data_IF_739572800324
#
_entry.id   IF_739572800324
#
_cell.length_a   1.000
_cell.length_b   1.000
_cell.length_c   1.000
_cell.angle_alpha   90.00
_cell.angle_beta   90.00
_cell.angle_gamma   90.00
#
_symmetry.space_group_name_H-M   'P 1'
#
loop_
_entity.id
_entity.type
_entity.pdbx_description
1 polymer ?
#
# COMPACT_ATOMS: atom_id res chain seq x y z
N UNK A 1 -13.48 22.76 -32.05
CA UNK A 1 -14.05 22.29 -30.40
C UNK A 1 -13.03 20.65 -30.61
N UNK A 2 -12.22 20.96 -29.72
CA UNK A 2 -11.41 19.69 -29.08
C UNK A 2 -11.98 19.11 -27.94
N UNK A 3 -12.37 17.90 -28.37
CA UNK A 3 -13.26 16.58 -27.06
C UNK A 3 -11.96 16.12 -26.38
N UNK A 4 -11.93 17.72 -25.36
CA UNK A 4 -10.99 17.38 -24.21
C UNK A 4 -11.87 15.07 -23.57
N UNK A 5 -10.84 14.48 -23.89
CA UNK A 5 -11.15 13.30 -23.56
C UNK A 5 -10.30 13.45 -22.12
N UNK A 6 -11.59 13.65 -21.37
CA UNK A 6 -11.90 13.09 -19.72
C UNK A 6 -10.86 11.77 -19.79
N UNK A 7 -9.78 11.62 -19.90
CA UNK A 7 -9.06 9.97 -19.29
C UNK A 7 -9.75 10.18 -17.68
N UNK A 8 -10.83 9.58 -17.52
CA UNK A 8 -11.32 9.17 -16.12
C UNK A 8 -10.57 7.96 -15.64
N UNK A 9 -9.24 7.66 -14.98
CA UNK A 9 -8.85 6.71 -14.40
C UNK A 9 -9.02 6.03 -13.27
N UNK A 10 -10.20 5.35 -13.32
CA UNK A 10 -11.28 5.27 -11.92
C UNK A 10 -9.97 4.22 -11.35
N UNK A 11 -10.06 5.02 -9.75
CA UNK A 11 -9.45 3.72 -8.84
C UNK A 11 -10.01 2.79 -8.75
N UNK A 12 -9.20 1.56 -8.81
CA UNK A 12 -9.85 0.22 -8.41
C UNK A 12 -11.54 -0.03 -7.38
N UNK A 13 -11.79 -0.80 -7.60
CA UNK A 13 -13.35 -0.63 -6.34
C UNK A 13 -12.76 -1.64 -5.20
N UNK A 14 -13.41 -1.52 -4.36
CA UNK A 14 -13.46 -2.11 -3.03
C UNK A 14 -13.97 -3.36 -3.59
N UNK A 15 -13.67 -4.37 -2.70
CA UNK A 15 -14.26 -5.82 -2.37
C UNK A 15 -14.41 -6.60 -4.00
N UNK A 16 -13.41 -5.59 -4.85
CA UNK A 16 -13.34 -6.22 -6.42
C UNK A 16 -11.85 -6.99 -6.25
N UNK A 17 -11.34 -7.77 -7.54
CA UNK A 17 -9.80 -8.40 -7.60
C UNK A 17 -8.99 -7.53 -7.58
N UNK A 18 -7.77 -6.94 -7.06
CA UNK A 18 -7.35 -6.32 -7.16
C UNK A 18 -6.61 -6.01 -8.52
N UNK A 19 -6.29 -4.77 -9.51
CA UNK A 19 -5.60 -4.87 -10.60
C UNK A 19 -4.41 -5.82 -10.42
N UNK A 20 -3.76 -6.63 -11.62
CA UNK A 20 -2.86 -7.69 -11.80
C UNK A 20 -1.50 -7.05 -11.45
N UNK A 21 -0.76 -7.01 -11.49
CA UNK A 21 0.61 -6.65 -12.00
C UNK A 21 1.90 -7.58 -12.10
N UNK A 22 2.65 -7.51 -12.65
CA UNK A 22 4.03 -8.08 -12.51
C UNK A 22 5.27 -7.62 -13.35
N UNK A 23 6.36 -7.57 -12.75
CA UNK A 23 7.40 -6.91 -13.38
C UNK A 23 8.52 -7.10 -12.08
N UNK A 24 9.64 -6.54 -12.47
CA UNK A 24 11.43 -6.36 -11.94
C UNK A 24 10.92 -5.89 -10.91
N UNK A 25 11.47 -5.97 -9.78
CA UNK A 25 11.87 -5.42 -8.28
C UNK A 25 12.93 -5.64 -7.88
N UNK A 26 13.43 -4.85 -6.92
CA UNK A 26 14.90 -5.02 -6.40
C UNK A 26 14.25 -5.83 -4.85
N UNK A 27 15.23 -6.80 -4.39
CA UNK A 27 15.24 -7.35 -3.30
C UNK A 27 16.32 -8.27 -2.04
N UNK A 28 16.93 -7.32 -1.37
CA UNK A 28 18.13 -8.16 -0.91
C UNK A 28 19.31 -7.80 -1.82
N UNK A 29 18.92 -6.76 -2.55
CA UNK A 29 19.98 -6.12 -3.44
C UNK A 29 20.20 -7.23 -5.15
N UNK A 30 18.95 -8.00 -5.48
CA UNK A 30 19.12 -8.32 -6.36
C UNK A 30 17.67 -7.69 -7.21
N UNK A 31 18.17 -8.52 -8.64
CA UNK A 31 16.78 -8.56 -9.15
C UNK A 31 15.61 -9.58 -9.33
N UNK A 32 14.65 -9.63 -9.09
CA UNK A 32 13.82 -10.80 -9.16
C UNK A 32 12.28 -9.88 -9.78
N UNK A 33 12.11 -11.25 -10.50
CA UNK A 33 10.59 -10.82 -10.65
C UNK A 33 9.39 -11.50 -10.08
N UNK A 34 8.85 -10.35 -9.43
CA UNK A 34 7.21 -10.68 -8.87
C UNK A 34 5.98 -9.94 -9.20
N UNK A 35 4.88 -11.14 -9.11
CA UNK A 35 3.57 -10.51 -9.26
C UNK A 35 2.54 -10.69 -8.14
N UNK A 36 1.49 -9.94 -8.07
CA UNK A 36 0.67 -9.94 -7.30
C UNK A 36 0.16 -11.74 -6.95
N UNK A 37 0.22 -12.52 -8.02
CA UNK A 37 -0.19 -13.84 -7.30
C UNK A 37 0.74 -14.80 -6.32
N UNK A 38 1.56 -14.20 -6.12
CA UNK A 38 2.84 -14.49 -5.38
C UNK A 38 2.69 -14.40 -3.87
N UNK A 39 1.25 -12.89 -3.84
CA UNK A 39 1.53 -12.92 -2.67
C UNK A 39 -0.24 -13.20 -2.24
N UNK A 40 -0.45 -14.45 -2.67
CA UNK A 40 -1.98 -15.43 -2.66
C UNK A 40 -2.07 -15.59 -1.10
N UNK A 41 -3.15 -15.37 -0.28
CA UNK A 41 -3.02 -16.13 0.91
C UNK A 41 -2.51 -15.00 1.84
N UNK A 42 -1.80 -14.17 1.26
CA UNK A 42 -1.35 -13.13 2.63
C UNK A 42 -2.20 -12.00 2.54
N UNK A 43 -2.39 -11.17 3.59
CA UNK A 43 -2.44 -9.58 3.00
C UNK A 43 -1.12 -8.68 2.29
N UNK A 44 -1.48 -8.16 1.29
CA UNK A 44 -0.61 -7.07 0.79
C UNK A 44 -0.84 -5.50 0.67
N UNK A 45 0.33 -4.82 1.36
CA UNK A 45 0.11 -3.20 1.31
C UNK A 45 1.17 -2.55 -0.14
N UNK A 46 0.41 -2.65 -1.31
CA UNK A 46 1.05 -1.91 -2.27
C UNK A 46 1.15 -0.21 -2.40
N UNK A 47 2.13 0.12 -1.94
CA UNK A 47 2.23 1.41 -1.85
C UNK A 47 3.18 2.29 -3.22
N UNK A 48 2.39 3.60 -3.79
CA UNK A 48 2.93 3.75 -5.18
C UNK A 48 3.54 5.28 -4.64
N UNK A 49 5.03 5.60 -4.76
CA UNK A 49 5.65 7.17 -4.75
C UNK A 49 6.28 7.78 -5.88
N UNK A 50 6.21 9.13 -6.04
CA UNK A 50 6.57 9.52 -7.22
C UNK A 50 7.87 9.47 -7.72
N UNK A 51 9.06 9.34 -7.15
CA UNK A 51 10.18 9.31 -7.66
C UNK A 51 11.23 9.21 -7.11
N UNK A 52 12.30 8.32 -6.86
CA UNK A 52 13.52 8.10 -7.07
C UNK A 52 14.62 9.54 -6.18
N UNK A 53 15.31 9.18 -5.61
CA UNK A 53 16.25 10.50 -4.96
C UNK A 53 15.04 11.60 -4.68
N UNK A 54 14.16 11.42 -4.19
CA UNK A 54 13.49 12.53 -3.89
C UNK A 54 13.28 12.93 -2.39
N UNK A 55 12.77 14.02 -1.92
CA UNK A 55 12.53 14.23 -0.09
C UNK A 55 11.63 13.29 0.89
N UNK A 56 9.99 13.69 0.34
CA UNK A 56 9.14 12.50 1.26
C UNK A 56 8.98 11.25 0.79
N UNK A 57 9.63 10.55 -0.83
CA UNK A 57 9.65 9.02 -0.98
C UNK A 57 11.02 8.46 0.20
N UNK A 58 11.76 9.21 0.39
CA UNK A 58 13.24 7.66 0.89
C UNK A 58 12.39 7.65 2.68
N UNK A 59 11.32 8.82 3.13
CA UNK A 59 11.20 8.64 4.38
C UNK A 59 9.75 7.90 4.66
N UNK A 60 9.00 7.99 3.78
CA UNK A 60 8.29 6.65 3.70
C UNK A 60 8.64 5.24 3.19
N UNK A 61 9.24 5.10 2.32
CA UNK A 61 9.80 3.77 2.27
C UNK A 61 11.31 3.66 3.07
N UNK A 62 11.64 3.91 4.30
CA UNK A 62 12.46 3.65 4.85
C UNK A 62 11.81 3.25 6.52
N UNK A 63 10.29 4.04 6.53
CA UNK A 63 9.50 3.76 7.53
C UNK A 63 8.99 2.76 7.29
N UNK A 64 8.26 2.02 6.40
CA UNK A 64 7.55 0.95 5.89
C UNK A 64 8.71 -0.14 6.14
N UNK A 65 9.90 0.01 5.87
CA UNK A 65 10.97 -0.99 5.39
C UNK A 65 11.63 -1.43 7.31
N UNK A 66 11.88 -0.37 7.75
CA UNK A 66 11.76 -0.49 9.24
C UNK A 66 10.93 -0.88 10.03
N UNK A 67 9.88 -1.26 9.57
CA UNK A 67 8.83 -1.90 10.76
C UNK A 67 7.99 -3.17 9.72
N UNK A 68 8.55 -3.32 8.48
CA UNK A 68 8.34 -4.22 7.95
C UNK A 68 7.89 -5.67 8.82
N UNK A 69 8.53 -6.09 9.24
CA UNK A 69 8.45 -7.49 10.68
C UNK A 69 7.04 -7.21 10.80
N UNK A 70 6.59 -6.25 11.72
CA UNK A 70 5.26 -6.09 12.03
C UNK A 70 4.07 -6.09 11.73
N UNK A 71 4.48 -6.00 9.95
CA UNK A 71 3.79 -6.68 9.08
C UNK A 71 3.21 -7.93 8.63
N UNK A 72 4.51 -8.23 8.59
CA UNK A 72 4.65 -10.26 8.22
C UNK A 72 4.50 -10.79 9.68
N UNK A 73 4.35 -10.10 11.06
CA UNK A 73 4.12 -11.16 12.09
C UNK A 73 2.78 -11.28 12.31
N UNK A 74 2.05 -10.25 11.48
CA UNK A 74 0.33 -10.29 11.10
C UNK A 74 0.01 -11.13 9.40
N UNK A 75 0.74 -12.06 8.94
CA UNK A 75 1.02 -12.35 7.65
C UNK A 75 0.65 -10.74 6.62
N UNK A 76 1.22 -10.21 6.73
CA UNK A 76 1.03 -9.17 5.69
C UNK A 76 2.28 -8.52 5.20
N UNK A 77 2.55 -8.66 3.75
CA UNK A 77 3.67 -8.08 3.09
C UNK A 77 3.67 -6.62 2.49
N UNK A 78 4.89 -6.01 2.05
CA UNK A 78 4.42 -4.64 2.09
C UNK A 78 5.80 -4.50 0.34
N UNK A 79 4.92 -3.56 -0.66
CA UNK A 79 5.81 -3.39 -1.62
C UNK A 79 5.69 -2.06 -2.13
N UNK A 80 7.18 -1.40 -2.06
CA UNK A 80 6.88 0.01 -3.01
C UNK A 80 7.29 -0.04 -4.44
N UNK A 81 6.37 0.87 -5.11
CA UNK A 81 6.22 1.03 -6.44
C UNK A 81 6.88 1.93 -6.77
N UNK A 82 7.59 2.56 -8.13
CA UNK A 82 7.37 3.94 -8.51
C UNK A 82 7.76 2.80 -10.35
N UNK A 83 7.52 4.46 -11.07
CA UNK A 83 7.78 4.39 -12.63
C UNK A 83 9.16 4.39 -12.65
N UNK A 84 10.03 4.18 -12.10
CA UNK A 84 11.40 4.50 -12.12
C UNK A 84 11.99 2.59 -12.26
N UNK A 85 13.50 2.84 -12.96
CA UNK A 85 13.94 1.60 -13.18
C UNK A 85 14.54 0.71 -12.12
N UNK A 86 14.48 -0.42 -12.42
CA UNK A 86 15.29 -1.51 -11.37
C UNK A 86 17.25 -0.90 -11.09
N UNK A 87 16.79 -0.91 -11.97
CA UNK A 87 18.48 0.10 -11.39
C UNK A 87 18.78 1.15 -10.68
N UNK A 88 17.58 1.88 -11.20
CA UNK A 88 18.00 3.39 -10.22
C UNK A 88 17.27 2.93 -8.55
N UNK A 89 16.47 2.26 -8.39
CA UNK A 89 16.14 1.67 -7.36
C UNK A 89 17.26 0.83 -6.39
N UNK A 90 18.19 0.34 -7.53
CA UNK A 90 19.47 -0.42 -6.95
C UNK A 90 20.26 0.90 -6.80
N UNK A 91 20.25 1.42 -7.22
CA UNK A 91 21.39 2.65 -6.94
C UNK A 91 20.76 3.73 -5.81
N UNK A 92 19.36 3.74 -5.23
CA UNK A 92 19.04 4.66 -4.40
C UNK A 92 19.30 3.30 -3.09
N UNK A 93 19.12 2.52 -3.24
CA UNK A 93 19.04 1.67 -1.85
C UNK A 93 20.62 1.46 -1.45
N UNK A 94 21.89 1.24 -2.54
CA UNK A 94 23.39 1.30 -2.38
C UNK A 94 23.54 2.37 -1.64
N UNK A 95 22.92 3.95 -1.90
CA UNK A 95 23.08 5.02 -1.19
C UNK A 95 23.17 5.27 0.14
N UNK A 96 24.10 5.62 0.82
CA UNK A 96 23.33 5.66 2.48
C UNK A 96 22.40 6.90 2.62
N UNK A 97 21.63 6.50 3.93
CA UNK A 97 20.21 7.48 4.17
C UNK A 97 20.82 8.61 4.33
N UNK A 98 21.99 8.64 5.28
CA UNK A 98 22.84 10.24 5.14
C UNK A 98 23.54 11.20 3.82
N UNK A 99 22.87 10.15 3.15
CA UNK A 99 23.32 10.85 1.69
C UNK A 99 21.84 11.00 1.02
N UNK A 100 20.56 11.22 1.53
CA UNK A 100 19.69 11.26 0.46
C UNK A 100 19.21 9.42 -0.17
N UNK A 101 19.53 8.45 0.26
CA UNK A 101 20.05 6.91 -0.16
C UNK A 101 18.60 6.38 0.80
N UNK A 102 18.98 5.47 0.59
CA UNK A 102 17.88 4.19 1.19
C UNK A 102 18.50 3.06 2.08
N UNK A 103 19.96 3.36 1.85
CA UNK A 103 20.24 2.01 2.62
C UNK A 103 19.39 0.43 2.52
N UNK A 104 20.23 -0.20 3.32
CA UNK A 104 19.08 -1.84 3.28
C UNK A 104 18.12 -1.20 3.37
N UNK A 105 17.19 -2.20 2.55
CA UNK A 105 15.68 -2.46 3.12
C UNK A 105 15.30 -3.96 2.95
N UNK A 106 13.91 -4.12 3.95
CA UNK A 106 13.25 -5.29 4.18
C UNK A 106 11.91 -5.34 3.34
N UNK A 107 11.97 -4.40 2.16
CA UNK A 107 10.92 -4.70 1.54
C UNK A 107 11.17 -4.37 -0.06
N UNK A 108 10.72 -5.50 -0.65
CA UNK A 108 10.71 -5.12 -2.32
C UNK A 108 10.47 -3.34 -2.63
N UNK A 109 11.17 -2.92 -3.58
CA UNK A 109 10.89 -2.34 -4.68
C UNK A 109 10.98 -2.60 -6.04
N UNK A 110 9.49 -2.07 -6.56
CA UNK A 110 8.94 -3.15 -8.07
C UNK A 110 9.38 -1.67 -8.98
N UNK A 111 9.75 -1.75 -9.99
CA UNK A 111 10.14 -0.81 -11.09
C UNK A 111 8.62 -1.07 -12.14
N UNK A 112 7.87 0.25 -12.15
CA UNK A 112 6.93 0.29 -12.90
C UNK A 112 6.94 0.83 -14.20
N UNK A 113 8.39 0.73 -14.77
CA UNK A 113 9.07 1.39 -15.97
C UNK A 113 7.99 1.79 -17.28
N UNK A 114 6.75 0.72 -17.30
CA UNK A 114 6.04 1.06 -18.31
C UNK A 114 5.01 1.66 -18.13
N UNK A 115 4.58 1.79 -16.90
CA UNK A 115 4.00 2.77 -16.05
C UNK A 115 2.62 2.17 -16.24
N UNK A 116 2.53 1.17 -16.26
CA UNK A 116 0.65 0.61 -16.53
C UNK A 116 0.72 -0.30 -15.51
N UNK A 117 1.41 -0.11 -14.19
CA UNK A 117 0.56 -0.54 -13.02
C UNK A 117 0.14 0.62 -12.28
N UNK A 118 1.02 1.70 -12.23
CA UNK A 118 0.99 2.53 -11.82
C UNK A 118 -0.78 3.72 -12.73
N UNK A 119 -0.79 3.03 -13.64
CA UNK A 119 -2.55 3.43 -14.39
C UNK A 119 -3.35 2.49 -14.10
N UNK A 120 -2.82 1.49 -14.11
CA UNK A 120 -4.10 0.08 -13.64
C UNK A 120 -4.66 0.56 -12.15
N UNK A 121 -3.85 0.76 -11.67
CA UNK A 121 -3.91 1.52 -10.29
C UNK A 121 -4.99 2.88 -9.83
N UNK A 122 -4.73 3.95 -11.07
CA UNK A 122 -5.81 4.95 -11.15
C UNK A 122 -4.51 6.00 -10.57
N UNK A 123 -3.26 5.79 -10.11
CA UNK A 123 -2.69 6.92 -9.41
C UNK A 123 -1.69 7.74 -10.48
N UNK A 124 -1.49 7.22 -11.93
CA UNK A 124 -0.44 8.02 -12.59
C UNK A 124 -1.31 9.14 -12.91
N UNK A 125 0.15 10.08 -12.89
CA UNK A 125 0.15 11.31 -13.60
C UNK A 125 0.26 11.31 -15.20
N UNK A 126 -0.48 11.64 -15.66
CA UNK A 126 0.07 11.25 -17.30
C UNK A 126 1.11 12.08 -18.00
N UNK A 127 0.73 13.52 -17.45
CA UNK A 127 1.57 14.36 -18.23
C UNK A 127 3.06 14.82 -17.51
N UNK A 128 3.00 13.72 -16.20
CA UNK A 128 4.16 13.83 -15.42
C UNK A 128 5.25 12.35 -15.50
N UNK A 129 4.45 11.57 -15.64
CA UNK A 129 4.88 10.25 -15.66
C UNK A 129 5.32 9.45 -14.52
N UNK A 130 4.72 9.75 -12.97
CA UNK A 130 5.40 9.52 -12.04
C UNK A 130 3.47 9.44 -10.87
N UNK A 131 3.44 8.44 -10.53
CA UNK A 131 1.98 8.15 -9.63
C UNK A 131 1.99 9.22 -8.58
N UNK A 132 0.79 9.34 -8.02
CA UNK A 132 0.35 10.53 -6.52
C UNK A 132 0.95 9.02 -5.82
N UNK A 133 0.71 9.42 -4.26
CA UNK A 133 1.40 8.52 -3.16
C UNK A 133 -0.15 7.60 -3.14
N UNK A 134 -0.80 7.03 -4.14
CA UNK A 134 -1.76 5.82 -4.02
C UNK A 134 -0.99 4.52 -2.45
N UNK A 135 -1.49 4.34 -1.66
CA UNK A 135 -1.57 2.97 -0.66
C UNK A 135 -2.88 2.09 -1.04
N UNK A 136 -2.93 0.68 -1.15
CA UNK A 136 -3.72 -0.34 -1.40
C UNK A 136 -3.42 -1.50 -0.45
N UNK A 137 -4.32 -1.66 0.41
CA UNK A 137 -4.57 -2.89 1.17
C UNK A 137 -5.14 -3.73 0.26
N UNK A 138 -4.91 -4.87 0.23
CA UNK A 138 -5.23 -6.35 -0.65
C UNK A 138 -4.98 -7.32 0.29
N UNK A 139 -6.49 -8.38 0.27
CA UNK A 139 -6.48 -9.29 1.42
C UNK A 139 -5.52 -10.70 0.25
N UNK A 140 -5.83 -11.46 1.11
CA UNK A 140 -5.26 -13.08 1.02
C UNK A 140 -6.09 -13.66 -0.10
N UNK A 141 -6.94 -13.20 -0.75
CA UNK A 141 -8.01 -13.99 -1.93
C UNK A 141 -8.11 -12.51 -2.95
N UNK A 142 -6.85 -11.40 -2.38
CA UNK A 142 -5.96 -10.75 -4.09
C UNK A 142 -7.69 -9.58 -4.20
N UNK A 143 -8.74 -9.77 -3.02
CA UNK A 143 -9.22 -8.52 -3.15
C UNK A 143 -9.16 -7.29 -2.57
N UNK A 144 -9.11 -6.09 -3.05
CA UNK A 144 -8.79 -4.38 -2.71
C UNK A 144 -10.32 -4.73 -1.09
N UNK A 145 -9.00 -3.82 -0.76
CA UNK A 145 -9.89 -3.64 0.61
C UNK A 145 -10.05 -2.13 1.27
N UNK A 146 -8.66 -1.28 0.88
CA UNK A 146 -8.65 -0.33 1.30
C UNK A 146 -7.98 0.76 -0.17
N UNK A 147 -8.27 1.51 0.11
CA UNK A 147 -7.43 2.92 -0.91
C UNK A 147 -6.90 4.00 -0.12
N UNK A 148 -5.96 4.79 -0.29
CA UNK A 148 -5.53 6.28 0.49
C UNK A 148 -4.54 6.43 -0.87
N UNK A 149 -4.95 7.86 -1.30
CA UNK A 149 -4.04 8.26 -2.62
C UNK A 149 -4.39 9.94 -1.81
N UNK A 150 -2.88 10.07 -1.63
CA UNK A 150 -2.17 11.27 -1.10
C UNK A 150 -1.74 12.33 -2.21
N UNK A 151 -1.70 13.40 -2.53
CA UNK A 151 -1.11 14.77 -3.00
C UNK A 151 0.34 14.31 -2.90
N UNK A 152 1.26 14.94 -3.31
CA UNK A 152 3.00 15.02 -3.49
C UNK A 152 3.43 14.99 -2.41
N UNK A 153 3.19 16.12 -1.48
CA UNK A 153 3.72 16.51 -0.51
C UNK A 153 3.63 16.15 0.34
N UNK A 154 3.03 15.15 0.58
CA UNK A 154 2.17 14.26 2.26
C UNK A 154 2.58 12.90 1.99
N UNK A 155 3.28 12.56 3.04
CA UNK A 155 4.04 11.33 3.40
C UNK A 155 2.95 10.26 4.24
N UNK A 156 2.49 9.21 3.89
CA UNK A 156 1.31 8.16 4.73
C UNK A 156 2.09 7.72 6.10
N UNK A 157 0.59 7.44 6.89
CA UNK A 157 1.16 6.98 8.25
C UNK A 157 1.13 5.14 7.91
N UNK A 158 2.74 4.65 8.46
CA UNK A 158 2.67 2.95 8.93
C UNK A 158 1.89 2.47 10.02
N UNK A 159 1.64 3.89 10.99
CA UNK A 159 0.39 2.92 11.91
C UNK A 159 -0.84 3.20 11.31
N UNK A 160 -1.27 3.77 10.81
CA UNK A 160 -2.38 3.92 9.92
C UNK A 160 -2.50 2.58 9.62
N UNK A 161 -1.50 2.31 8.36
CA UNK A 161 -1.81 1.32 7.57
C UNK A 161 -1.52 0.02 8.19
N UNK A 162 -1.01 -0.22 9.55
CA UNK A 162 -0.96 -1.57 10.19
C UNK A 162 -2.13 -1.88 11.27
N UNK A 163 -2.82 -0.37 11.69
CA UNK A 163 -3.97 -0.77 11.81
C UNK A 163 -4.91 -0.97 11.13
N UNK A 164 -5.28 -0.56 9.88
CA UNK A 164 -5.91 -0.58 8.63
C UNK A 164 -5.81 -2.35 8.59
N UNK A 165 -4.83 -2.81 8.05
CA UNK A 165 -4.95 -4.30 8.08
C UNK A 165 -5.17 -5.20 9.63
N UNK A 166 -4.40 -4.99 10.01
CA UNK A 166 -5.34 -5.44 11.65
C UNK A 166 -6.55 -4.94 11.60
N UNK A 167 -7.56 -4.60 11.88
CA UNK A 167 -8.99 -3.95 11.42
C UNK A 167 -9.49 -5.04 10.42
N UNK A 168 -9.18 -5.01 9.11
CA UNK A 168 -9.93 -6.22 8.03
C UNK A 168 -9.53 -7.48 8.48
N UNK A 169 -8.37 -7.60 9.16
CA UNK A 169 -8.51 -9.00 9.56
C UNK A 169 -9.14 -9.60 10.65
N UNK A 170 -9.00 -8.38 11.69
CA UNK A 170 -10.36 -8.80 12.77
C UNK A 170 -11.74 -8.80 12.17
N UNK A 171 -12.20 -8.25 11.53
CA UNK A 171 -13.37 -8.53 10.67
C UNK A 171 -13.54 -9.35 10.06
N UNK A 172 -12.90 -10.48 9.45
CA UNK A 172 -12.65 -11.28 8.77
C UNK A 172 -12.38 -12.68 9.37
N UNK A 173 -11.99 -12.23 10.60
CA UNK A 173 -11.76 -13.71 11.57
C UNK A 173 -13.18 -13.91 12.32
N UNK A 174 -13.50 -12.71 12.73
CA UNK A 174 -14.46 -12.37 14.25
C UNK A 174 -16.29 -12.06 13.52
N UNK A 175 -16.02 -11.68 12.05
CA UNK A 175 -17.69 -11.11 11.63
C UNK A 175 -17.85 -9.96 12.14
N UNK A 176 -17.16 -9.25 13.38
CA UNK A 176 -17.47 -8.41 14.02
C UNK A 176 -17.19 -6.79 13.01
N UNK A 177 -17.43 -5.74 13.38
CA UNK A 177 -17.07 -4.36 12.92
C UNK A 177 -16.13 -3.84 14.09
N UNK A 178 -15.10 -2.83 13.13
CA UNK A 178 -14.41 -2.51 13.98
C UNK A 178 -15.03 -0.90 13.88
N UNK A 179 -15.01 -0.08 15.23
CA UNK A 179 -15.85 1.36 15.13
C UNK A 179 -14.58 2.55 14.82
N UNK A 180 -15.14 3.97 14.79
CA UNK A 180 -14.09 4.30 14.33
C UNK A 180 -12.99 4.78 15.24
N UNK A 181 -11.78 4.75 14.65
CA UNK A 181 -10.27 4.69 15.83
C UNK A 181 -10.24 3.51 16.25
N UNK A 182 -10.76 2.22 16.54
CA UNK A 182 -10.29 1.07 16.54
C UNK A 182 -8.90 0.69 16.25
N UNK A 183 -8.41 -0.33 17.45
CA UNK A 183 -7.12 -0.88 17.55
C UNK A 183 -7.16 -2.23 18.37
N UNK A 184 -6.04 -2.89 17.71
CA UNK A 184 -6.40 -4.41 18.62
C UNK A 184 -6.38 -4.51 20.23
N UNK A 185 -7.36 -5.11 20.37
CA UNK A 185 -8.05 -5.14 21.90
C UNK A 185 -8.94 -4.45 22.67
N UNK A 186 -9.59 -3.19 21.11
CA UNK A 186 -10.61 -2.33 21.70
C UNK A 186 -12.06 -3.67 21.20
N UNK A 187 -13.10 -2.60 22.05
CA UNK A 187 -14.61 -3.19 21.92
C UNK A 187 -14.79 -3.11 20.11
N UNK A 188 -15.47 -4.21 19.58
CA UNK A 188 -15.86 -4.27 18.58
C UNK A 188 -17.58 -4.37 18.44
N UNK A 189 -18.44 -4.41 17.37
CA UNK A 189 -19.68 -4.07 17.45
C UNK A 189 -20.03 -5.33 16.42
N UNK A 190 -21.10 -6.30 17.22
CA UNK A 190 -22.02 -6.77 16.23
C UNK A 190 -22.46 -5.93 15.36
N UNK A 191 -22.75 -6.56 13.93
CA UNK A 191 -23.36 -5.55 13.06
C UNK A 191 -24.66 -5.76 12.89
N UNK A 192 -25.41 -5.69 14.08
CA UNK A 192 -27.27 -6.15 14.49
C UNK A 192 -27.62 -4.94 14.91
N UNK A 193 -28.91 -4.48 14.51
CA UNK A 193 -29.90 -3.55 15.12
C UNK A 193 -30.04 -3.28 17.12
N UNK A 194 -29.87 -4.87 17.51
CA UNK A 194 -30.51 -4.91 18.61
C UNK A 194 -28.84 -5.19 19.59
N UNK A 195 -28.15 -6.05 18.94
CA UNK A 195 -26.95 -6.47 19.45
C UNK A 195 -26.14 -5.15 19.71
N UNK A 196 -25.93 -4.46 18.22
CA UNK A 196 -24.54 -3.08 18.82
C UNK A 196 -25.20 -2.20 20.03
N UNK A 197 -26.44 -2.37 20.14
CA UNK A 197 -26.60 -1.54 21.45
C UNK A 197 -25.63 -1.66 22.70
N UNK A 198 -25.22 -3.24 23.21
CA UNK A 198 -24.38 -3.13 23.79
C UNK A 198 -22.87 -2.55 24.23
N UNK A 199 -22.63 -2.21 22.72
CA UNK A 199 -21.23 -1.77 22.65
C UNK A 199 -21.33 -0.04 22.41
N UNK A 200 -22.81 0.69 22.65
CA UNK A 200 -23.02 1.79 22.63
C UNK A 200 -23.36 2.41 24.13
N UNK A 201 -23.96 1.46 24.97
CA UNK A 201 -23.95 1.71 26.12
C UNK A 201 -22.73 1.30 26.77
N UNK A 202 -21.62 0.75 26.54
CA UNK A 202 -19.92 0.92 27.19
C UNK A 202 -19.71 1.65 26.43
N UNK A 203 -19.98 2.42 25.41
CA UNK A 203 -19.13 3.20 25.00
C UNK A 203 -19.33 4.78 25.55
N UNK A 204 -20.43 5.02 25.95
CA UNK A 204 -20.92 6.35 26.23
C UNK A 204 -21.13 6.29 27.73
#
# INVERSE_FOLDING_TARGET
MLSKSIFNMPVPELQKPAPKFAGTAVINGEFKEIKLEDYAGKYLVLFFYPLDFTFVCPTEIIAFSDRVEEFRKIGCEVIGVSTDSHFTHLAWINTPRKQGGLGELGIPLLADKSMKISRDYGVLQEESGVPFRGLFVIDGKQNLRQVTVNDLPVGRSVDETLRLVQAFQFTDEHGEVCPANWKPGAKTMVADPTKSKEYFNAAN
#
